data_IF_922692466923
#
_entry.id   IF_922692466923
#
_cell.length_a   1.000
_cell.length_b   1.000
_cell.length_c   1.000
_cell.angle_alpha   90.00
_cell.angle_beta   90.00
_cell.angle_gamma   90.00
#
_symmetry.space_group_name_H-M   'P 1'
#
loop_
_entity.id
_entity.type
_entity.pdbx_description
1 polymer ?
#
# COMPACT_ATOMS: atom_id res chain seq x y z
N UNK A 1 13.28 4.18 18.89
CA UNK A 1 12.94 2.77 18.52
C UNK A 1 11.47 3.00 18.35
N UNK A 2 10.97 1.99 17.64
CA UNK A 2 9.79 2.14 17.43
C UNK A 2 8.64 1.91 18.66
N UNK A 3 7.87 2.39 18.77
CA UNK A 3 6.69 2.99 19.37
C UNK A 3 6.00 1.67 19.74
N UNK A 4 5.19 0.51 21.28
CA UNK A 4 4.81 -0.43 20.83
C UNK A 4 3.40 -0.56 19.83
N UNK A 5 3.02 0.96 20.06
CA UNK A 5 1.65 0.84 18.45
C UNK A 5 2.54 -0.05 17.22
N UNK A 6 3.55 1.06 16.97
CA UNK A 6 4.29 0.77 16.04
C UNK A 6 4.62 -0.56 15.59
N UNK A 7 5.02 -1.56 16.69
CA UNK A 7 5.80 -2.77 16.67
C UNK A 7 4.16 -3.55 16.21
N UNK A 8 3.33 -3.40 16.80
CA UNK A 8 1.44 -3.93 16.84
C UNK A 8 1.07 -3.87 15.59
N UNK A 9 1.52 -2.34 14.83
CA UNK A 9 1.04 -2.64 13.44
C UNK A 9 2.00 -3.41 12.37
N UNK A 10 3.56 -2.90 12.69
CA UNK A 10 4.35 -3.64 11.59
C UNK A 10 4.34 -5.35 12.01
N UNK A 11 3.36 -5.96 12.73
CA UNK A 11 2.85 -7.17 13.31
C UNK A 11 1.75 -7.54 12.35
N UNK A 12 0.87 -6.65 12.18
CA UNK A 12 -0.63 -6.46 10.94
C UNK A 12 0.32 -6.76 10.27
N UNK A 13 0.85 -5.76 9.88
CA UNK A 13 1.58 -5.63 8.00
C UNK A 13 1.97 -6.83 7.79
N UNK A 14 2.84 -7.44 8.46
CA UNK A 14 3.73 -8.59 8.71
C UNK A 14 2.33 -9.99 7.94
N UNK A 15 1.37 -9.98 8.81
CA UNK A 15 0.26 -11.34 8.73
C UNK A 15 -0.35 -10.21 7.55
N UNK A 16 -0.87 -9.33 6.92
CA UNK A 16 -1.51 -9.12 5.45
C UNK A 16 -0.46 -9.13 4.34
N UNK A 17 0.56 -9.46 5.01
CA UNK A 17 1.80 -10.00 3.71
C UNK A 17 1.05 -11.47 3.17
N UNK A 18 1.07 -12.47 4.04
CA UNK A 18 0.69 -13.41 3.79
C UNK A 18 -0.47 -13.71 2.98
N UNK A 19 -1.49 -12.59 2.98
CA UNK A 19 -2.91 -12.21 2.33
C UNK A 19 -2.46 -11.65 0.55
N UNK A 20 -1.46 -11.19 0.74
CA UNK A 20 -0.48 -11.15 -0.69
C UNK A 20 -0.06 -11.99 -1.15
N UNK A 21 0.23 -12.88 -0.81
CA UNK A 21 0.91 -14.57 -1.20
C UNK A 21 -0.38 -15.45 -1.79
N UNK A 22 -1.41 -15.06 -0.88
CA UNK A 22 -2.74 -15.58 -1.72
C UNK A 22 -2.70 -15.18 -3.22
N UNK A 23 -2.80 -13.63 -3.75
CA UNK A 23 -2.75 -12.77 -4.65
C UNK A 23 -2.13 -13.17 -5.80
N UNK A 24 -0.41 -13.51 -4.99
CA UNK A 24 0.03 -14.42 -6.17
C UNK A 24 -0.11 -14.98 -6.64
N UNK A 25 -0.63 -16.32 -5.40
CA UNK A 25 -1.23 -17.84 -6.09
C UNK A 25 -1.81 -17.56 -6.81
N UNK A 26 -2.86 -16.47 -7.11
CA UNK A 26 -4.10 -16.52 -7.52
C UNK A 26 -3.74 -15.98 -9.10
N UNK A 27 -2.91 -15.08 -8.88
CA UNK A 27 -2.32 -14.78 -10.44
C UNK A 27 -1.35 -15.73 -11.43
N UNK A 28 -0.82 -16.85 -10.74
CA UNK A 28 0.11 -17.82 -11.18
C UNK A 28 -1.31 -19.10 -11.47
N UNK A 29 -2.79 -18.93 -11.09
CA UNK A 29 -3.63 -19.40 -11.60
C UNK A 29 -4.09 -18.81 -13.29
N UNK A 30 -4.52 -17.55 -13.20
CA UNK A 30 -4.62 -16.83 -14.19
C UNK A 30 -3.49 -16.97 -15.38
N UNK A 31 -2.19 -16.75 -15.22
CA UNK A 31 -0.80 -17.29 -16.48
C UNK A 31 -0.89 -18.43 -16.55
N UNK A 32 -1.56 -19.30 -16.14
CA UNK A 32 -1.47 -21.06 -16.19
C UNK A 32 -2.98 -21.30 -17.42
N UNK A 33 -4.15 -20.13 -17.53
CA UNK A 33 -5.03 -20.52 -17.74
C UNK A 33 -5.92 -21.17 -17.25
N UNK A 34 -6.21 -21.35 -16.10
CA UNK A 34 -7.24 -21.92 -15.29
C UNK A 34 -8.25 -20.98 -14.50
N UNK A 35 -7.86 -19.93 -14.78
CA UNK A 35 -8.90 -18.83 -14.16
C UNK A 35 -8.97 -17.51 -15.70
N UNK A 36 -9.80 -17.57 -16.37
CA UNK A 36 -9.88 -16.48 -17.32
C UNK A 36 -9.81 -15.32 -16.97
N UNK A 37 -9.43 -14.41 -17.18
CA UNK A 37 -8.75 -12.78 -17.52
C UNK A 37 -8.72 -12.49 -18.86
N UNK A 38 -8.81 -11.18 -19.30
CA UNK A 38 -8.73 -10.52 -20.66
C UNK A 38 -7.48 -9.71 -20.12
N UNK A 39 -7.13 -9.03 -21.14
CA UNK A 39 -5.21 -8.41 -21.03
C UNK A 39 -5.34 -7.17 -19.67
N UNK A 40 -6.78 -6.50 -19.96
CA UNK A 40 -7.01 -5.41 -19.33
C UNK A 40 -7.25 -6.00 -17.51
N UNK A 41 -7.28 -7.18 -17.56
CA UNK A 41 -7.68 -7.73 -16.02
C UNK A 41 -6.31 -8.44 -15.51
N UNK A 42 -5.64 -8.91 -16.51
CA UNK A 42 -4.40 -9.36 -16.19
C UNK A 42 -3.00 -8.33 -16.21
N UNK A 43 -3.47 -7.05 -16.52
CA UNK A 43 -2.86 -5.52 -16.06
C UNK A 43 -2.82 -5.58 -14.63
N UNK A 44 -4.42 -5.27 -14.56
CA UNK A 44 -4.72 -4.71 -13.29
C UNK A 44 -4.16 -5.81 -12.25
N UNK A 45 -4.94 -6.88 -12.19
CA UNK A 45 -4.15 -7.54 -11.01
C UNK A 45 -3.02 -7.63 -10.59
N UNK A 46 -2.11 -7.54 -11.67
CA UNK A 46 -0.47 -7.48 -11.45
C UNK A 46 -0.07 -6.57 -11.21
N UNK A 47 -0.86 -4.92 -11.59
CA UNK A 47 -0.55 -4.16 -10.90
C UNK A 47 -1.07 -4.07 -9.53
N UNK A 48 -2.20 -4.48 -9.02
CA UNK A 48 -2.90 -4.57 -8.14
C UNK A 48 -1.83 -5.45 -6.58
N UNK A 49 -1.67 -6.68 -6.94
CA UNK A 49 -0.57 -7.48 -6.70
C UNK A 49 0.73 -6.70 -6.04
N UNK A 50 1.18 -6.05 -6.98
CA UNK A 50 2.36 -5.45 -7.09
C UNK A 50 2.49 -4.20 -5.68
N UNK A 51 1.65 -3.44 -6.33
CA UNK A 51 1.13 -1.92 -5.24
C UNK A 51 0.83 -2.55 -3.82
N UNK A 52 0.02 -3.64 -3.48
CA UNK A 52 -0.16 -4.67 -2.58
C UNK A 52 1.55 -4.87 -1.68
N UNK A 53 2.14 -5.44 -2.14
CA UNK A 53 3.21 -5.57 -1.75
C UNK A 53 4.31 -5.22 -1.42
N UNK A 54 4.74 -4.16 -2.24
CA UNK A 54 5.36 -2.91 -2.04
C UNK A 54 5.27 -1.93 -1.12
N UNK A 55 3.71 -1.57 -0.91
CA UNK A 55 3.35 -0.76 -0.15
C UNK A 55 3.60 -1.10 1.53
N UNK A 56 2.87 -2.37 1.81
CA UNK A 56 2.90 -2.79 2.89
C UNK A 56 4.83 -2.90 3.64
N UNK A 57 5.40 -3.25 2.33
CA UNK A 57 7.12 -3.07 2.91
C UNK A 57 7.52 -2.19 3.30
N UNK A 58 7.26 -0.89 2.22
CA UNK A 58 7.16 0.38 2.77
C UNK A 58 6.36 0.92 4.07
N UNK A 59 5.58 0.48 4.26
CA UNK A 59 4.89 0.75 5.60
C UNK A 59 5.56 0.54 6.71
N UNK A 60 6.26 -0.92 6.59
CA UNK A 60 7.38 -1.46 7.89
C UNK A 60 8.22 -0.65 8.00
N UNK A 61 9.35 -0.20 6.79
CA UNK A 61 10.49 0.55 6.61
C UNK A 61 10.36 1.67 7.10
N UNK A 62 9.34 2.76 7.05
CA UNK A 62 9.22 3.89 7.86
C UNK A 62 8.93 3.73 9.23
N UNK A 63 7.63 2.60 9.40
CA UNK A 63 7.49 2.51 11.14
C UNK A 63 9.07 2.52 11.42
N UNK A 64 9.82 1.60 11.30
CA UNK A 64 11.17 1.26 11.77
C UNK A 64 12.04 2.32 12.22
N UNK A 65 11.86 3.61 10.93
CA UNK A 65 12.59 5.17 11.63
C UNK A 65 12.07 6.06 11.65
N UNK A 66 10.19 5.75 11.96
CA UNK A 66 9.78 6.98 11.90
C UNK A 66 9.92 7.52 13.28
N UNK A 67 10.85 6.79 14.19
CA UNK A 67 10.27 7.43 16.38
C UNK A 67 11.66 8.62 15.64
N UNK A 68 12.11 8.56 14.70
CA UNK A 68 13.67 9.94 14.30
C UNK A 68 13.04 10.94 13.94
N UNK A 69 11.42 10.86 13.60
CA UNK A 69 10.95 12.52 12.87
C UNK A 69 10.21 13.12 13.65
N UNK A 70 10.34 14.25 13.50
CA UNK A 70 10.16 15.20 14.20
C UNK A 70 8.81 15.81 13.71
N UNK A 71 8.10 14.72 14.34
CA UNK A 71 6.60 14.75 14.27
C UNK A 71 5.38 14.09 15.31
N UNK A 72 4.76 14.62 15.69
CA UNK A 72 3.48 14.97 16.44
C UNK A 72 2.14 14.55 15.71
N UNK A 73 1.38 14.49 16.64
CA UNK A 73 0.09 14.47 16.75
C UNK A 73 -0.09 13.96 15.14
N UNK A 74 -1.14 14.59 14.40
CA UNK A 74 -1.78 14.64 13.47
C UNK A 74 -0.80 13.91 12.29
N UNK A 75 0.58 14.43 12.18
CA UNK A 75 1.26 14.51 11.34
C UNK A 75 1.96 13.52 11.58
N UNK A 76 2.65 12.82 12.74
CA UNK A 76 2.95 11.41 13.21
C UNK A 76 2.07 10.66 12.81
N UNK A 77 0.67 10.65 12.78
CA UNK A 77 -0.78 9.80 12.48
C UNK A 77 -0.38 9.44 11.39
N UNK A 78 -0.76 10.83 10.61
CA UNK A 78 -0.81 10.53 8.78
C UNK A 78 0.52 9.60 8.52
N UNK A 79 1.90 10.01 8.57
CA UNK A 79 2.89 9.64 8.31
C UNK A 79 3.06 7.89 8.64
N UNK A 80 2.78 7.34 9.74
CA UNK A 80 2.54 6.07 10.33
C UNK A 80 1.80 5.19 9.87
N UNK A 81 0.16 5.75 9.62
CA UNK A 81 -0.74 5.10 9.27
C UNK A 81 -1.07 5.29 7.17
N UNK A 82 -0.46 6.31 6.58
CA UNK A 82 -1.07 6.83 5.93
C UNK A 82 -0.36 5.72 3.98
N UNK A 83 0.34 5.18 4.20
CA UNK A 83 0.90 4.26 3.47
C UNK A 83 0.57 3.08 3.38
N UNK A 84 0.32 2.29 4.92
CA UNK A 84 -1.06 0.92 5.21
C UNK A 84 -2.30 1.86 4.75
N UNK A 85 -3.03 2.57 4.58
CA UNK A 85 -4.17 3.17 4.25
C UNK A 85 -4.11 2.67 2.68
N UNK A 86 -2.95 3.47 2.08
CA UNK A 86 -3.27 3.54 0.52
C UNK A 86 -2.52 1.86 -0.01
N UNK A 87 -2.17 0.88 0.57
CA UNK A 87 -1.99 -0.29 0.77
C UNK A 87 -2.51 -1.16 0.43
N UNK A 88 -4.27 -0.71 0.90
CA UNK A 88 -5.50 -1.08 0.81
C UNK A 88 -6.09 -0.72 -0.68
N UNK A 89 -6.29 0.87 -0.43
CA UNK A 89 -7.07 1.64 -1.25
C UNK A 89 -6.31 1.37 -3.03
N UNK A 90 -4.96 1.24 -3.04
CA UNK A 90 -4.50 1.44 -4.37
C UNK A 90 -4.83 -0.26 -4.82
N UNK A 91 -4.66 -1.46 -4.22
CA UNK A 91 -4.85 -2.80 -4.82
C UNK A 91 -6.48 -2.83 -4.61
N UNK A 92 -7.00 -2.27 -4.08
CA UNK A 92 -8.63 -2.69 -4.09
C UNK A 92 -8.83 -1.88 -5.37
N UNK A 93 -8.66 -0.56 -6.07
CA UNK A 93 -8.87 -0.19 -7.32
C UNK A 93 -8.55 -0.59 -7.85
N UNK A 94 -7.14 -1.00 -7.98
CA UNK A 94 -6.85 -1.93 -9.13
C UNK A 94 -7.76 -2.98 -9.13
N UNK A 95 -8.05 -4.21 -8.48
CA UNK A 95 -9.02 -5.08 -8.93
C UNK A 95 -10.19 -5.18 -9.00
N UNK A 96 -10.55 -4.29 -8.21
CA UNK A 96 -12.44 -3.97 -8.22
C UNK A 96 -12.96 -3.40 -9.45
N UNK A 97 -11.94 -2.33 -9.87
CA UNK A 97 -12.26 -1.59 -10.85
C UNK A 97 -12.24 -2.56 -12.50
N UNK A 98 -11.65 -3.70 -12.39
CA UNK A 98 -11.86 -4.54 -13.58
C UNK A 98 -12.83 -5.87 -13.37
N UNK A 99 -13.37 -6.25 -12.01
CA UNK A 99 -14.33 -7.23 -11.99
C UNK A 99 -15.51 -6.47 -13.29
N UNK A 100 -16.15 -8.21 -13.94
CA UNK A 100 -17.23 -8.07 -15.15
C UNK A 100 -16.75 -9.53 -15.84
N UNK A 101 -17.58 -10.02 -16.55
CA UNK A 101 -17.57 -10.20 -17.70
C UNK A 101 -16.74 -9.56 -19.19
N UNK A 102 -15.58 -9.77 -19.06
CA UNK A 102 -14.80 -9.22 -20.37
C UNK A 102 -14.20 -7.92 -20.22
N UNK A 103 -14.35 -6.69 -19.03
CA UNK A 103 -14.20 -5.52 -19.31
C UNK A 103 -13.49 -4.54 -20.17
N UNK A 104 -14.14 -4.00 -21.00
CA UNK A 104 -12.65 -2.93 -21.81
C UNK A 104 -12.17 -2.05 -21.03
N UNK A 105 -12.75 -1.16 -20.15
CA UNK A 105 -12.20 -0.14 -19.34
C UNK A 105 -12.79 -0.61 -17.96
N UNK A 106 -11.84 -0.14 -17.35
CA UNK A 106 -12.22 0.43 -15.54
C UNK A 106 -13.65 0.88 -15.38
N UNK A 107 -14.01 0.49 -14.08
CA UNK A 107 -15.58 1.26 -13.29
C UNK A 107 -14.91 1.84 -12.64
N UNK A 108 -16.02 2.54 -11.94
CA UNK A 108 -15.81 3.70 -11.08
C UNK A 108 -15.36 3.46 -10.08
N UNK A 109 -15.21 2.11 -9.21
CA UNK A 109 -14.00 1.88 -8.36
C UNK A 109 -12.69 1.91 -8.63
N UNK A 110 -11.98 2.65 -9.95
CA UNK A 110 -10.74 3.15 -10.28
C UNK A 110 -10.51 4.73 -9.31
N UNK A 111 -11.35 5.43 -8.78
CA UNK A 111 -11.25 6.23 -7.69
C UNK A 111 -10.73 5.68 -6.61
N UNK A 112 -10.50 4.60 -6.04
CA UNK A 112 -9.96 4.12 -4.99
C UNK A 112 -8.49 4.09 -5.19
N UNK A 113 -7.92 3.91 -6.49
CA UNK A 113 -6.73 3.86 -6.63
C UNK A 113 -6.28 5.38 -6.21
N UNK A 114 -6.76 6.45 -6.95
CA UNK A 114 -6.83 7.78 -7.05
C UNK A 114 -6.56 8.07 -5.86
N UNK A 115 -7.54 7.48 -4.96
CA UNK A 115 -7.66 8.33 -3.54
C UNK A 115 -6.41 7.52 -2.90
N UNK A 116 -6.15 6.51 -3.03
CA UNK A 116 -5.20 5.55 -2.69
C UNK A 116 -3.68 6.79 -3.08
N UNK A 117 -3.45 6.75 -4.25
CA UNK A 117 -2.24 8.05 -4.48
C UNK A 117 -2.21 9.39 -3.87
N UNK A 118 -3.05 10.15 -3.61
CA UNK A 118 -3.44 10.98 -2.98
C UNK A 118 -3.20 10.81 -1.19
N UNK A 119 -3.15 9.70 -0.56
CA UNK A 119 -2.71 9.39 0.78
C UNK A 119 -1.63 9.00 0.65
N UNK A 120 -1.30 7.98 -0.24
CA UNK A 120 0.60 7.56 -0.15
C UNK A 120 1.25 9.08 -0.42
N UNK A 121 0.99 9.70 -1.32
CA UNK A 121 2.12 11.07 -1.75
C UNK A 121 1.82 12.10 -0.28
N UNK A 122 1.03 12.22 0.29
CA UNK A 122 0.51 13.22 1.70
C UNK A 122 1.37 12.54 2.52
N UNK A 123 0.97 10.89 2.99
CA UNK A 123 2.07 9.99 3.99
C UNK A 123 3.62 10.19 3.53
N UNK A 124 3.85 10.15 2.76
CA UNK A 124 5.69 9.72 2.24
C UNK A 124 5.99 11.49 2.14
N UNK A 125 5.48 12.55 1.76
CA UNK A 125 5.53 13.80 1.72
C UNK A 125 5.93 14.03 3.30
N UNK A 126 4.80 13.95 4.30
CA UNK A 126 4.92 14.04 5.93
C UNK A 126 6.26 13.05 6.17
N UNK A 127 6.39 12.33 6.11
CA UNK A 127 7.51 11.33 6.64
C UNK A 127 8.77 11.65 6.21
N UNK A 128 8.57 12.01 5.00
CA UNK A 128 10.19 12.59 4.76
C UNK A 128 10.92 13.68 5.13
N UNK A 129 9.70 14.95 5.38
CA UNK A 129 10.14 15.97 5.62
C UNK A 129 10.10 15.74 7.23
N UNK A 130 9.56 14.83 7.75
CA UNK A 130 9.48 14.78 9.29
C UNK A 130 11.26 14.34 9.02
N UNK A 131 11.25 13.12 9.12
CA UNK A 131 12.72 12.37 9.24
C UNK A 131 13.90 13.49 8.78
N UNK A 132 13.52 14.03 8.14
CA UNK A 132 15.04 15.15 7.07
C UNK A 132 15.01 16.35 8.69
N UNK A 133 13.56 16.88 9.23
CA UNK A 133 13.87 17.99 10.41
C UNK A 133 14.17 17.24 11.51
N UNK A 134 13.58 15.72 11.94
CA UNK A 134 14.51 15.02 12.76
C UNK A 134 16.16 15.32 12.86
N UNK A 135 16.83 14.65 12.15
CA UNK A 135 17.76 14.34 11.34
C UNK A 135 18.75 15.69 11.81
N UNK A 136 18.07 16.86 10.50
CA UNK A 136 18.74 18.35 11.00
C UNK A 136 19.15 18.63 12.30
N UNK A 137 18.14 18.43 13.31
CA UNK A 137 18.04 18.21 14.77
C UNK A 137 18.92 18.10 15.72
N UNK A 138 19.40 16.94 14.93
CA UNK A 138 20.29 15.97 15.68
C UNK A 138 21.83 16.19 15.12
N UNK A 139 22.15 17.42 14.75
CA UNK A 139 23.29 17.92 14.21
C UNK A 139 24.34 19.21 15.04
#
# INVERSE_FOLDING_TARGET
MPSPNDLTLIGILLLALVTVESGGYFLTRIVRGRVPANALQVSFFRAGHAHAAVLLVLSIAILAVISYAALDGFWLWLASIGVPIAAILMPAGFFLSVLGKDPERPNRLIWLLWAGVAVLTAALITAGIGLIAGGVAAL
#
